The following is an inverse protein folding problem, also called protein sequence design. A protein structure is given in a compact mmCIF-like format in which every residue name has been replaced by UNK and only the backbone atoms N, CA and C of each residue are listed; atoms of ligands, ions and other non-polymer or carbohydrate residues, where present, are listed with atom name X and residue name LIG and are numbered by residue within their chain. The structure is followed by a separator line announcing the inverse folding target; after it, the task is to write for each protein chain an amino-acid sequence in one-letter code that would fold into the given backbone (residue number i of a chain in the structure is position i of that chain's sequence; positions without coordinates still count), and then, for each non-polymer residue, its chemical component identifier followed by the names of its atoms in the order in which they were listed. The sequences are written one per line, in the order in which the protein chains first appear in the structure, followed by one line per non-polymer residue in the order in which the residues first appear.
data_IF_190273553454
#
_entry.id   IF_190273553454
#
_cell.length_a   1.000
_cell.length_b   1.000
_cell.length_c   1.000
_cell.angle_alpha   90.00
_cell.angle_beta   90.00
_cell.angle_gamma   90.00
#
_symmetry.space_group_name_H-M   'P 1'
#
loop_
_entity.id
_entity.type
_entity.pdbx_description
1 polymer ?
#
# COMPACT_ATOMS: atom_id res chain seq x y z
N UNK A 1 -3.84 -17.87 1.82
CA UNK A 1 -4.73 -18.57 1.08
C UNK A 1 -3.87 -19.02 -0.75
N UNK A 2 -3.55 -19.63 -0.95
CA UNK A 2 -2.65 -20.36 -2.00
C UNK A 2 -2.67 -21.84 -1.90
N UNK A 3 -3.08 -22.40 -3.01
CA UNK A 3 -3.39 -23.65 -3.45
C UNK A 3 -2.41 -24.38 -3.67
N UNK A 4 -1.21 -23.82 -3.48
CA UNK A 4 -0.02 -24.13 -4.30
C UNK A 4 1.26 -23.87 -2.54
N UNK A 5 0.66 -23.09 -1.84
CA UNK A 5 1.38 -23.09 -0.48
C UNK A 5 0.44 -23.25 0.92
N UNK A 6 0.13 -24.99 0.92
CA UNK A 6 -0.52 -25.49 2.09
C UNK A 6 0.72 -26.36 2.40
N UNK A 7 0.77 -26.45 3.47
CA UNK A 7 1.72 -27.69 4.38
C UNK A 7 0.93 -28.84 4.97
N UNK A 8 1.78 -30.06 4.75
CA UNK A 8 1.04 -31.37 5.18
C UNK A 8 1.10 -31.55 6.87
N UNK A 9 0.47 -32.39 7.11
CA UNK A 9 1.07 -32.71 8.89
C UNK A 9 2.54 -32.84 8.91
N UNK A 10 3.26 -33.28 8.45
CA UNK A 10 4.80 -33.45 8.20
C UNK A 10 5.95 -32.69 7.94
N UNK A 11 5.01 -30.88 7.53
CA UNK A 11 6.20 -30.01 7.27
C UNK A 11 5.95 -29.64 5.67
N UNK A 12 5.45 -30.72 4.99
CA UNK A 12 6.13 -30.87 3.84
C UNK A 12 5.13 -29.90 2.96
N UNK A 13 5.47 -29.19 1.51
CA UNK A 13 4.78 -28.44 0.82
C UNK A 13 3.37 -29.03 0.23
N UNK A 14 1.65 -29.36 0.51
CA UNK A 14 0.82 -30.10 -0.15
C UNK A 14 0.46 -28.93 -1.58
N UNK A 15 0.41 -29.66 -2.51
CA UNK A 15 0.07 -28.88 -3.60
C UNK A 15 -1.11 -29.38 -4.36
N UNK A 16 -2.50 -28.69 -3.82
CA UNK A 16 -3.91 -29.18 -3.88
C UNK A 16 -4.49 -28.23 -5.11
N UNK A 17 -3.53 -28.62 -6.50
CA UNK A 17 -3.51 -27.61 -7.45
C UNK A 17 -4.59 -28.94 -8.66
N UNK A 18 -4.27 -30.14 -8.11
CA UNK A 18 -5.23 -31.19 -8.94
C UNK A 18 -6.75 -31.10 -8.04
N UNK A 19 -6.83 -30.77 -6.56
CA UNK A 19 -8.74 -30.71 -5.96
C UNK A 19 -8.89 -29.60 -6.53
N UNK A 20 -8.31 -28.38 -6.85
CA UNK A 20 -8.69 -27.56 -7.60
C UNK A 20 -9.09 -27.88 -9.24
N UNK A 21 -8.60 -28.14 -9.67
CA UNK A 21 -9.11 -28.79 -11.36
C UNK A 21 -10.13 -29.78 -11.05
N UNK A 22 -10.08 -30.56 -10.20
CA UNK A 22 -11.03 -31.42 -9.91
C UNK A 22 -12.34 -30.53 -9.97
N UNK A 23 -12.03 -29.87 -8.90
CA UNK A 23 -13.82 -28.75 -8.72
C UNK A 23 -14.02 -28.32 -9.79
N UNK A 24 -12.75 -27.78 -10.42
CA UNK A 24 -13.63 -26.66 -11.63
C UNK A 24 -14.90 -27.75 -12.63
N UNK A 25 -13.55 -29.13 -12.69
CA UNK A 25 -14.75 -29.85 -13.76
C UNK A 25 -16.25 -30.15 -13.23
N UNK A 26 -15.99 -30.76 -11.68
CA UNK A 26 -16.94 -31.39 -10.79
C UNK A 26 -18.38 -30.03 -10.94
N UNK A 27 -17.35 -28.87 -10.74
CA UNK A 27 -18.95 -27.47 -10.71
C UNK A 27 -19.16 -27.11 -12.09
N UNK A 28 -18.56 -27.74 -13.33
CA UNK A 28 -18.47 -27.34 -15.03
C UNK A 28 -18.57 -26.14 -14.94
N UNK A 29 -17.13 -25.62 -14.66
CA UNK A 29 -17.07 -24.41 -15.12
C UNK A 29 -16.21 -24.04 -16.24
N UNK A 30 -16.72 -23.25 -17.56
CA UNK A 30 -16.27 -23.16 -18.34
C UNK A 30 -15.32 -22.25 -18.31
N UNK A 31 -15.12 -21.00 -17.39
CA UNK A 31 -14.09 -20.48 -16.87
C UNK A 31 -14.02 -19.48 -15.54
N UNK A 32 -12.70 -18.90 -15.24
CA UNK A 32 -12.64 -18.01 -13.96
C UNK A 32 -12.46 -16.46 -14.48
N UNK A 33 -13.10 -15.90 -13.74
CA UNK A 33 -12.60 -14.46 -13.28
C UNK A 33 -11.92 -14.18 -12.10
N UNK A 34 -10.18 -13.82 -12.20
CA UNK A 34 -10.10 -13.78 -10.94
C UNK A 34 -9.63 -12.00 -10.77
N UNK A 35 -10.76 -11.45 -9.39
CA UNK A 35 -10.00 -10.33 -8.89
C UNK A 35 -9.33 -10.71 -8.27
N UNK A 36 -8.17 -9.52 -7.53
CA UNK A 36 -7.29 -9.45 -6.99
C UNK A 36 -6.05 -8.98 -7.13
N UNK A 37 -5.13 -9.00 -5.63
CA UNK A 37 -3.73 -8.58 -5.88
C UNK A 37 -2.61 -9.44 -6.44
N UNK A 38 -1.53 -9.43 -6.09
CA UNK A 38 0.02 -10.39 -6.80
C UNK A 38 -0.78 -11.94 -6.27
N UNK A 39 -1.27 -11.99 -4.98
CA UNK A 39 -1.28 -13.10 -4.79
C UNK A 39 -2.23 -14.26 -5.13
N UNK A 40 -3.73 -13.62 -5.39
CA UNK A 40 -4.70 -13.66 -6.26
C UNK A 40 -4.52 -14.20 -7.47
N UNK A 41 -3.65 -12.92 -7.93
CA UNK A 41 -3.23 -13.14 -9.73
C UNK A 41 -2.36 -14.29 -10.12
N UNK A 42 -1.19 -14.44 -9.07
CA UNK A 42 -0.27 -15.37 -8.88
C UNK A 42 -0.35 -16.22 -9.05
N UNK A 43 -1.81 -16.79 -8.18
CA UNK A 43 -2.77 -18.37 -8.80
C UNK A 43 -3.55 -18.69 -10.01
N UNK A 44 -3.94 -17.50 -10.22
CA UNK A 44 -4.81 -17.38 -11.73
C UNK A 44 -3.81 -17.60 -12.53
N UNK A 45 -2.71 -16.87 -13.07
CA UNK A 45 -1.79 -17.10 -13.77
C UNK A 45 -1.30 -18.73 -14.15
N UNK A 46 -0.99 -19.38 -12.67
CA UNK A 46 -0.71 -20.60 -12.43
C UNK A 46 -1.88 -21.52 -13.02
N UNK A 47 -2.60 -21.61 -12.73
CA UNK A 47 -3.56 -22.28 -13.15
C UNK A 47 -4.07 -22.18 -14.72
N UNK A 48 -4.00 -20.94 -15.18
CA UNK A 48 -3.71 -20.64 -16.81
C UNK A 48 -2.98 -21.70 -17.23
N UNK A 49 -1.57 -21.67 -16.95
CA UNK A 49 -0.52 -22.77 -17.30
C UNK A 49 -1.08 -24.01 -17.33
N UNK A 50 -1.70 -24.34 -16.46
CA UNK A 50 -2.30 -25.76 -16.22
C UNK A 50 -3.75 -26.08 -17.48
N UNK A 51 -4.27 -25.11 -18.23
CA UNK A 51 -5.10 -25.03 -19.17
C UNK A 51 -6.74 -24.66 -19.11
N UNK A 52 -6.46 -24.13 -17.77
CA UNK A 52 -7.80 -23.44 -16.63
C UNK A 52 -7.84 -21.95 -17.56
N UNK A 53 -9.01 -21.89 -18.42
CA UNK A 53 -9.41 -20.62 -19.14
C UNK A 53 -9.64 -19.23 -18.12
N UNK A 54 -8.85 -18.58 -17.70
CA UNK A 54 -8.57 -17.38 -16.99
C UNK A 54 -8.77 -16.11 -17.20
N UNK A 55 -9.35 -15.09 -16.54
CA UNK A 55 -9.06 -13.63 -16.68
C UNK A 55 -8.73 -13.20 -15.65
N UNK A 56 -7.89 -12.87 -15.40
CA UNK A 56 -7.58 -12.09 -14.17
C UNK A 56 -7.76 -10.23 -14.88
N UNK A 57 -8.33 -9.83 -12.59
CA UNK A 57 -8.64 -8.48 -13.14
C UNK A 57 -7.80 -7.79 -11.96
N UNK A 58 -7.10 -6.67 -11.94
CA UNK A 58 -6.09 -6.14 -10.97
C UNK A 58 -7.21 -5.20 -10.09
N UNK A 59 -7.46 -5.65 -8.76
CA UNK A 59 -8.02 -5.46 -7.63
C UNK A 59 -7.34 -5.39 -6.58
N UNK A 60 -6.64 -4.56 -5.89
CA UNK A 60 -5.92 -3.70 -4.98
C UNK A 60 -5.76 -2.27 -4.81
N UNK A 61 -5.53 -2.20 -3.77
CA UNK A 61 -5.67 -0.64 -2.91
C UNK A 61 -3.95 -0.13 -3.16
N UNK A 62 -3.22 -1.00 -3.02
CA UNK A 62 -1.67 -0.95 -3.03
C UNK A 62 -0.78 -0.04 -4.58
N UNK A 63 -2.12 -0.37 -5.52
CA UNK A 63 -1.31 0.08 -7.02
C UNK A 63 0.04 -0.65 -7.32
N UNK A 64 0.26 -1.87 -6.58
CA UNK A 64 1.48 -2.39 -6.73
C UNK A 64 1.89 -3.55 -7.60
N UNK A 65 0.78 -3.62 -8.94
CA UNK A 65 0.89 -4.89 -9.40
C UNK A 65 1.05 -4.44 -10.97
N UNK A 66 2.03 -5.14 -12.08
CA UNK A 66 2.38 -5.20 -12.78
C UNK A 66 1.52 -5.11 -13.78
N UNK A 67 1.85 -4.33 -15.26
CA UNK A 67 1.43 -4.31 -16.24
C UNK A 67 0.04 -3.64 -16.42
N UNK A 68 -0.63 -2.92 -15.41
CA UNK A 68 -1.67 -1.51 -15.42
C UNK A 68 -0.65 -0.54 -14.57
N UNK A 69 -1.32 0.54 -15.18
CA UNK A 69 -0.78 2.12 -14.15
C UNK A 69 -2.08 1.61 -13.21
N UNK A 70 -3.05 1.13 -13.62
CA UNK A 70 -4.66 1.27 -12.66
C UNK A 70 -4.35 -0.09 -12.15
N UNK A 71 -5.52 -0.07 -10.32
CA UNK A 71 -6.05 -0.99 -9.83
C UNK A 71 -6.97 -0.70 -9.11
N UNK A 72 -7.93 -1.46 -9.14
CA UNK A 72 -9.63 -0.88 -8.53
C UNK A 72 -9.60 -0.82 -7.07
N UNK A 73 -9.58 0.16 -6.45
CA UNK A 73 -9.98 0.43 -5.07
C UNK A 73 -8.57 1.45 -5.08
N UNK A 74 -7.98 1.97 -5.48
CA UNK A 74 -6.83 2.58 -5.56
C UNK A 74 -7.27 4.04 -5.46
N UNK A 75 -8.27 4.34 -6.13
CA UNK A 75 -8.72 6.31 -6.57
C UNK A 75 -9.72 6.47 -5.25
N UNK A 76 -10.53 5.32 -4.66
CA UNK A 76 -11.11 5.36 -3.37
C UNK A 76 -10.16 5.08 -1.89
N UNK A 77 -9.50 4.25 -2.00
CA UNK A 77 -8.71 4.90 -1.00
C UNK A 77 -7.42 6.04 -0.53
N UNK A 78 -7.11 6.57 -2.37
CA UNK A 78 -6.47 7.62 -2.08
C UNK A 78 -7.58 9.06 -1.90
N UNK A 79 -9.14 9.23 -2.08
CA UNK A 79 -9.29 9.81 -1.85
C UNK A 79 -10.25 9.81 0.11
N UNK A 80 -10.46 8.46 -0.01
CA UNK A 80 -10.48 8.64 1.56
C UNK A 80 -9.41 8.79 3.10
N UNK A 81 -8.19 9.04 2.23
CA UNK A 81 -7.13 9.18 3.07
C UNK A 81 -6.61 10.75 2.71
N UNK A 82 -7.22 11.27 1.76
CA UNK A 82 -6.63 12.89 1.42
C UNK A 82 -7.59 13.34 2.86
N UNK A 83 -8.73 13.13 2.56
CA UNK A 83 -9.92 13.12 3.15
C UNK A 83 -9.72 13.56 4.74
N UNK A 84 -9.20 12.70 5.19
CA UNK A 84 -8.57 12.01 6.62
C UNK A 84 -7.60 13.33 6.57
N UNK A 85 -6.62 13.51 5.97
CA UNK A 85 -5.17 14.16 6.39
C UNK A 85 -5.50 15.68 6.56
N UNK A 86 -6.64 16.31 5.26
CA UNK A 86 -7.06 17.41 5.56
C UNK A 86 -7.99 17.79 6.21
N UNK A 87 -8.57 16.50 6.89
CA UNK A 87 -9.53 17.15 8.28
C UNK A 87 -8.90 17.10 9.58
N UNK A 88 -7.29 16.76 9.72
CA UNK A 88 -6.88 16.27 10.43
C UNK A 88 -5.51 17.42 10.69
N UNK A 89 -5.55 18.41 9.68
CA UNK A 89 -4.83 19.55 9.47
C UNK A 89 -4.77 20.42 10.59
N UNK A 90 -6.53 21.04 10.14
CA UNK A 90 -7.27 22.02 11.29
C UNK A 90 -6.95 22.15 12.51
N UNK A 91 -7.26 20.59 13.36
CA UNK A 91 -6.91 20.56 14.65
C UNK A 91 -5.44 20.24 15.17
N UNK A 92 -4.54 20.44 14.13
CA UNK A 92 -3.33 20.28 14.39
C UNK A 92 -2.57 22.04 14.10
N UNK A 93 -2.88 22.24 13.35
CA UNK A 93 -2.62 24.21 13.20
C UNK A 93 -2.98 24.81 14.41
N UNK A 94 -3.90 24.57 15.05
CA UNK A 94 -4.43 25.25 15.94
C UNK A 94 -3.69 25.11 17.53
N UNK A 95 -3.61 24.05 17.20
CA UNK A 95 -2.47 23.56 18.68
C UNK A 95 -1.18 23.65 18.60
N UNK A 96 -0.84 23.41 17.73
CA UNK A 96 0.43 22.89 17.07
C UNK A 96 1.34 21.73 17.60
N UNK A 97 0.24 20.76 17.43
CA UNK A 97 0.54 19.53 17.64
C UNK A 97 1.11 19.23 16.03
N UNK A 98 1.66 17.67 16.14
CA UNK A 98 2.09 16.80 14.94
C UNK A 98 1.48 15.82 15.29
N UNK A 99 1.14 15.12 13.92
CA UNK A 99 -0.11 14.06 14.06
C UNK A 99 0.56 13.30 12.62
N UNK A 100 0.30 12.32 13.35
CA UNK A 100 1.18 10.79 12.12
C UNK A 100 -0.40 10.22 11.47
N UNK A 101 -0.11 10.16 10.37
CA UNK A 101 -1.41 9.14 9.76
C UNK A 101 -0.86 8.05 8.92
N UNK A 102 -0.72 6.91 9.27
CA UNK A 102 -0.30 5.79 9.53
C UNK A 102 -1.70 5.51 7.79
N UNK A 103 -1.04 4.56 6.60
CA UNK A 103 -1.73 4.17 5.84
C UNK A 103 -1.05 2.68 5.08
N UNK A 104 -2.46 2.27 4.61
CA UNK A 104 -2.20 0.92 3.83
C UNK A 104 -1.11 0.98 2.41
N UNK A 105 -0.65 -0.45 2.36
CA UNK A 105 0.40 0.05 0.76
C UNK A 105 1.23 -0.91 0.96
N UNK A 106 1.00 -2.38 2.00
CA UNK A 106 1.76 -3.30 2.19
C UNK A 106 3.49 -2.62 1.97
N UNK A 107 4.04 -3.43 0.78
CA UNK A 107 5.32 -2.82 0.29
C UNK A 107 5.93 -1.99 -0.59
N UNK A 108 4.39 -1.31 -1.01
CA UNK A 108 4.63 0.01 -1.83
C UNK A 108 3.80 1.36 -1.32
N UNK A 109 4.77 2.44 -1.75
CA UNK A 109 4.36 3.90 -1.19
C UNK A 109 3.34 4.23 -1.75
N UNK A 110 2.29 4.23 -2.96
CA UNK A 110 1.65 4.48 -3.33
C UNK A 110 0.45 5.21 -2.85
N UNK A 111 -0.43 5.02 -1.99
CA UNK A 111 -1.54 5.77 -1.05
C UNK A 111 -0.30 6.41 -0.64
N UNK A 112 0.81 6.22 0.22
CA UNK A 112 0.54 7.26 1.10
C UNK A 112 1.20 8.17 0.15
N UNK A 113 2.22 8.58 -0.76
CA UNK A 113 2.76 9.63 -1.84
C UNK A 113 1.54 10.26 -1.87
N UNK A 114 0.17 9.55 -3.33
CA UNK A 114 -0.27 10.19 -3.65
C UNK A 114 -1.54 10.85 -2.90
N UNK A 115 -1.64 10.26 -1.71
CA UNK A 115 -3.04 11.33 -0.99
C UNK A 115 -2.17 12.16 0.31
N UNK A 116 -0.79 12.16 0.37
CA UNK A 116 0.00 12.72 1.57
C UNK A 116 0.28 14.00 0.62
N UNK A 117 0.41 14.25 -1.35
CA UNK A 117 0.50 15.25 -1.76
C UNK A 117 -1.35 15.78 -2.30
N UNK A 118 -2.06 15.25 -2.34
CA UNK A 118 -3.97 15.78 -2.29
C UNK A 118 -4.17 16.49 -0.89
N UNK A 119 -3.81 15.38 0.14
CA UNK A 119 -4.53 16.05 1.59
C UNK A 119 -3.45 17.48 2.69
N UNK A 120 -2.21 17.75 1.80
CA UNK A 120 -1.21 18.27 2.08
C UNK A 120 -0.33 18.25 3.41
N UNK A 121 -0.02 16.74 3.32
CA UNK A 121 0.88 16.12 4.52
C UNK A 121 2.23 17.26 4.58
N UNK A 122 2.19 17.61 5.34
CA UNK A 122 4.05 18.31 5.95
C UNK A 122 5.03 16.95 5.36
N UNK A 123 5.24 16.22 5.65
CA UNK A 123 6.33 15.00 5.38
C UNK A 123 5.57 13.94 4.83
N UNK A 124 6.11 13.49 3.95
CA UNK A 124 5.46 11.80 3.79
C UNK A 124 6.63 11.15 3.63
N UNK A 125 6.45 9.41 4.22
CA UNK A 125 7.42 8.79 4.22
C UNK A 125 6.89 7.15 3.81
N UNK A 126 7.96 6.84 2.43
CA UNK A 126 7.43 5.74 1.47
C UNK A 126 8.68 4.72 1.69
N UNK A 127 8.09 3.41 1.66
CA UNK A 127 9.11 2.24 1.72
C UNK A 127 10.27 2.78 0.30
N UNK A 128 9.79 3.20 -0.43
CA UNK A 128 10.79 3.77 -1.68
C UNK A 128 11.91 4.13 -1.33
N UNK A 129 12.04 5.42 -0.21
CA UNK A 129 13.11 6.00 0.28
C UNK A 129 13.17 6.09 1.91
N UNK A 130 14.27 5.42 1.86
CA UNK A 130 14.77 5.11 3.16
C UNK A 130 14.79 6.55 4.22
N UNK A 131 14.65 6.67 5.03
CA UNK A 131 14.65 8.09 6.09
C UNK A 131 15.17 7.60 6.89
N UNK A 132 15.98 9.11 7.86
CA UNK A 132 16.36 8.43 9.04
C UNK A 132 15.48 9.21 10.14
N UNK A 133 15.38 9.15 11.40
CA UNK A 133 14.57 9.85 12.39
C UNK A 133 15.16 11.61 13.02
N UNK A 134 16.43 11.08 12.78
CA UNK A 134 17.12 12.25 13.26
C UNK A 134 16.33 13.44 12.00
N UNK A 135 16.00 13.18 10.59
CA UNK A 135 15.96 14.19 10.01
C UNK A 135 14.93 14.50 9.95
N UNK A 136 13.97 13.68 10.18
CA UNK A 136 12.00 13.56 10.05
C UNK A 136 12.30 14.93 11.19
N UNK A 137 12.90 14.27 12.72
CA UNK A 137 12.84 15.47 13.85
C UNK A 137 13.20 16.56 13.80
N UNK A 138 14.48 17.00 12.95
CA UNK A 138 14.80 18.16 12.67
C UNK A 138 13.80 19.05 11.48
N UNK A 139 13.26 18.34 10.56
CA UNK A 139 12.02 18.82 9.69
C UNK A 139 11.17 19.30 10.44
N UNK A 140 10.53 18.49 11.47
CA UNK A 140 9.71 19.07 12.21
C UNK A 140 9.56 20.39 13.09
N UNK A 141 11.16 20.32 14.09
CA UNK A 141 11.50 21.39 14.68
C UNK A 141 11.66 22.78 13.62
N UNK A 142 12.09 22.54 12.84
CA UNK A 142 12.42 23.61 11.85
C UNK A 142 11.22 24.21 11.57
N UNK A 143 9.57 23.58 11.12
CA UNK A 143 8.51 23.86 11.01
C UNK A 143 7.71 24.07 12.15
N UNK A 144 7.79 23.67 13.10
CA UNK A 144 7.14 24.08 14.71
C UNK A 144 7.62 25.45 15.35
N UNK A 145 8.95 25.26 15.72
CA UNK A 145 9.58 26.50 15.72
C UNK A 145 9.72 25.97 17.04
N UNK A 146 11.19 25.82 17.49
CA UNK A 146 11.65 25.13 18.93
C UNK A 146 11.60 26.56 19.44
N UNK A 147 11.21 26.41 20.92
CA UNK A 147 11.25 27.78 21.97
C UNK A 147 12.35 26.67 22.63
N UNK A 148 13.71 26.99 22.17
CA UNK A 148 14.85 26.58 22.81
C UNK A 148 16.13 25.86 22.19
N UNK A 149 16.03 25.72 20.64
CA UNK A 149 17.33 25.74 19.99
C UNK A 149 17.34 27.16 19.23
N UNK A 150 18.64 27.93 20.60
CA UNK A 150 19.10 28.88 20.48
C UNK A 150 19.63 29.20 18.81
N UNK A 151 18.43 29.76 18.23
CA UNK A 151 18.95 30.51 16.95
C UNK A 151 20.40 31.23 17.06
N UNK A 152 21.88 30.25 17.06
CA UNK A 152 23.03 30.66 16.80
C UNK A 152 22.89 31.56 15.77
N UNK A 153 23.68 32.51 15.90
CA UNK A 153 23.69 33.98 15.50
C UNK A 153 24.23 34.11 14.14
N UNK A 154 23.17 33.68 13.39
CA UNK A 154 23.38 33.70 11.44
C UNK A 154 22.93 35.26 10.97
N UNK A 155 23.91 36.37 11.51
CA UNK A 155 23.09 38.07 10.50
C UNK A 155 23.42 37.31 9.20
N UNK A 156 21.74 37.42 8.85
CA UNK A 156 21.28 38.19 7.66
C UNK A 156 21.95 39.31 7.31
N UNK A 157 22.81 39.22 6.09
CA UNK A 157 22.68 40.46 5.64
C UNK A 157 22.11 40.89 4.68
N UNK A 158 21.81 42.17 4.64
CA UNK A 158 20.59 43.08 4.09
C UNK A 158 21.01 43.80 2.47
#
# INVERSE_FOLDING_TARGET
TSPFKQTAEDGSPKDLSADVLENIKTLKLDAIVACGGEDTLGVAARLSVLGVPIVGVPKTIDKDLMGTDYTLGFDTALRNISQIIERSRTPAGSHGWVQIVEVMGRHAGHLALWSGIAGQAHLILIPEYPFRYERVFQLLSDRLGEPGLSRGSSSRPR
#
